data_IF_395848144536
#
_entry.id   IF_395848144536
#
_cell.length_a   1.000
_cell.length_b   1.000
_cell.length_c   1.000
_cell.angle_alpha   90.00
_cell.angle_beta   90.00
_cell.angle_gamma   90.00
#
_symmetry.space_group_name_H-M   'P 1'
#
loop_
_entity.id
_entity.type
_entity.pdbx_description
1 polymer ?
#
# COMPACT_ATOMS: atom_id res chain seq x y z
N UNK A 1 7.72 3.18 -0.39
CA UNK A 1 6.95 1.88 -1.22
C UNK A 1 7.97 0.69 -0.86
N UNK A 2 9.00 0.27 -1.25
CA UNK A 2 9.80 -0.58 -1.11
C UNK A 2 10.40 -0.89 0.78
N UNK A 3 10.28 0.00 1.66
CA UNK A 3 10.20 -0.46 3.12
C UNK A 3 9.28 -0.51 3.27
N UNK A 4 7.74 -0.17 3.29
CA UNK A 4 6.36 -0.84 3.52
C UNK A 4 6.36 -2.29 2.97
N UNK A 5 6.78 -2.41 1.78
CA UNK A 5 6.77 -4.09 1.10
C UNK A 5 8.08 -4.88 2.45
N UNK A 6 9.27 -4.30 2.30
CA UNK A 6 10.24 -4.76 3.26
C UNK A 6 9.56 -5.29 4.55
N UNK A 7 9.12 -4.30 5.36
CA UNK A 7 8.19 -4.81 6.57
C UNK A 7 7.38 -5.56 6.81
N UNK A 8 6.20 -5.30 5.69
CA UNK A 8 4.95 -6.22 5.26
C UNK A 8 5.57 -7.46 5.50
N UNK A 9 6.34 -7.99 4.57
CA UNK A 9 6.91 -9.74 4.16
C UNK A 9 7.64 -10.11 5.62
N UNK A 10 8.42 -8.86 6.07
CA UNK A 10 8.85 -9.45 7.65
C UNK A 10 7.81 -9.38 8.65
N UNK A 11 6.61 -8.70 8.74
CA UNK A 11 5.53 -8.32 9.67
C UNK A 11 4.98 -10.43 9.41
N UNK A 12 4.53 -10.41 8.24
CA UNK A 12 3.94 -12.01 7.78
C UNK A 12 4.60 -13.13 8.22
N UNK A 13 6.00 -13.18 8.18
CA UNK A 13 6.51 -13.75 8.22
C UNK A 13 6.91 -13.74 10.06
N UNK A 14 6.93 -12.94 10.61
CA UNK A 14 7.14 -13.03 12.23
C UNK A 14 5.59 -13.34 12.70
N UNK A 15 4.94 -13.50 12.13
CA UNK A 15 3.11 -14.36 12.45
C UNK A 15 3.35 -15.55 12.45
N UNK A 16 4.08 -15.50 11.42
CA UNK A 16 4.05 -17.49 10.87
C UNK A 16 5.50 -18.62 12.15
N UNK A 17 6.66 -17.67 12.30
CA UNK A 17 7.40 -17.59 13.36
C UNK A 17 6.62 -17.31 14.81
N UNK A 18 6.00 -17.14 15.11
CA UNK A 18 4.73 -16.64 16.40
C UNK A 18 5.82 -15.75 17.06
N UNK A 19 6.20 -14.88 16.43
CA UNK A 19 7.34 -13.77 17.45
C UNK A 19 6.81 -12.83 17.84
N UNK A 20 7.07 -12.14 18.62
CA UNK A 20 6.61 -10.81 19.44
C UNK A 20 6.79 -9.67 19.30
N UNK A 21 7.59 -9.27 17.85
CA UNK A 21 7.33 -7.94 17.62
C UNK A 21 6.25 -8.04 16.36
N UNK A 22 5.40 -8.57 16.03
CA UNK A 22 4.19 -8.81 15.08
C UNK A 22 4.08 -6.76 15.01
N UNK A 23 3.56 -6.35 16.28
CA UNK A 23 2.84 -5.20 16.41
C UNK A 23 4.03 -3.92 15.85
N UNK A 24 5.08 -3.89 16.61
CA UNK A 24 5.92 -3.27 15.88
C UNK A 24 6.59 -2.89 14.21
N UNK A 25 6.80 -4.12 13.83
CA UNK A 25 6.40 -4.31 12.26
C UNK A 25 5.46 -3.88 11.46
N UNK A 26 4.15 -4.30 11.73
CA UNK A 26 2.97 -3.81 11.40
C UNK A 26 2.80 -2.20 11.50
N UNK A 27 2.84 -1.72 12.64
CA UNK A 27 3.07 -0.35 12.93
C UNK A 27 4.11 0.44 11.62
N UNK A 28 5.46 -0.15 11.81
CA UNK A 28 6.29 0.36 10.76
C UNK A 28 5.84 0.40 9.24
N UNK A 29 5.57 -0.64 8.84
CA UNK A 29 4.73 -0.91 7.66
C UNK A 29 3.40 -0.12 7.14
N UNK A 30 2.63 0.43 8.03
CA UNK A 30 1.47 1.36 8.17
C UNK A 30 2.33 2.99 7.68
N UNK A 31 2.84 2.75 8.92
CA UNK A 31 3.78 4.27 8.74
C UNK A 31 4.51 4.42 6.94
N UNK A 32 5.37 3.48 7.14
CA UNK A 32 5.92 3.75 5.28
C UNK A 32 4.76 3.17 4.53
N UNK A 33 3.99 3.01 4.20
CA UNK A 33 2.82 2.64 3.29
C UNK A 33 1.88 3.79 3.42
N UNK A 34 1.97 4.71 4.21
CA UNK A 34 1.40 5.80 4.24
C UNK A 34 2.09 7.02 3.90
N UNK A 35 3.17 7.75 4.35
CA UNK A 35 4.77 8.19 3.65
C UNK A 35 4.46 7.77 2.43
N UNK A 36 5.04 6.56 1.89
CA UNK A 36 5.16 6.37 0.95
C UNK A 36 4.09 6.44 -0.66
N UNK A 37 2.96 5.99 -0.04
CA UNK A 37 2.08 5.39 -0.72
C UNK A 37 1.01 6.83 -0.98
N UNK A 38 0.26 6.98 0.18
CA UNK A 38 -0.71 8.45 -0.18
C UNK A 38 0.24 9.93 0.03
N UNK A 39 1.18 10.20 0.52
CA UNK A 39 2.23 11.49 0.20
C UNK A 39 3.03 11.56 -0.29
N UNK A 40 3.70 10.53 -0.51
CA UNK A 40 4.78 10.65 -1.60
C UNK A 40 4.28 10.38 -3.08
N UNK A 41 3.67 8.83 -2.86
CA UNK A 41 2.89 8.43 -4.54
C UNK A 41 2.15 10.16 -4.55
N UNK A 42 1.02 9.93 -4.55
CA UNK A 42 0.29 12.03 -4.91
C UNK A 42 1.22 12.95 -5.51
N UNK A 43 2.20 13.25 -4.58
CA UNK A 43 3.15 14.30 -4.88
C UNK A 43 3.72 14.10 -6.55
N UNK A 44 4.88 12.84 -6.24
CA UNK A 44 5.20 11.98 -7.52
C UNK A 44 3.93 12.42 -8.79
N UNK A 45 2.71 11.58 -8.57
CA UNK A 45 2.06 11.91 -9.53
C UNK A 45 1.16 13.05 -10.12
N UNK A 46 1.56 14.58 -9.04
CA UNK A 46 1.54 15.12 -9.81
C UNK A 46 2.62 15.84 -10.37
N UNK A 47 3.71 15.94 -10.29
CA UNK A 47 4.92 16.20 -10.87
C UNK A 47 5.02 15.07 -12.48
N UNK A 48 4.40 14.05 -12.57
CA UNK A 48 4.57 13.57 -13.48
C UNK A 48 3.23 13.73 -14.67
N UNK A 49 1.92 13.83 -13.91
CA UNK A 49 0.68 13.53 -14.72
C UNK A 49 0.20 15.04 -14.78
N UNK A 50 0.48 15.75 -13.66
CA UNK A 50 -0.48 16.87 -13.20
C UNK A 50 -1.82 16.32 -12.33
N UNK A 51 -1.68 15.82 -11.90
CA UNK A 51 -3.25 15.05 -11.52
C UNK A 51 -2.09 14.60 -9.82
N UNK A 52 -3.62 15.06 -9.14
CA UNK A 52 -2.36 14.26 -6.89
C UNK A 52 -3.09 13.10 -6.97
N UNK A 53 -4.10 12.82 -7.42
CA UNK A 53 -5.04 11.63 -6.86
C UNK A 53 -5.57 11.29 -7.94
N UNK A 54 -6.35 9.72 -8.84
CA UNK A 54 -6.54 9.48 -10.05
C UNK A 54 -7.73 8.49 -9.48
N UNK A 55 -7.18 7.84 -8.73
CA UNK A 55 -8.56 6.49 -8.08
C UNK A 55 -9.28 7.37 -7.41
N UNK A 56 -10.25 5.85 -6.51
CA UNK A 56 -11.32 6.51 -6.19
C UNK A 56 -11.13 7.39 -5.15
N UNK A 57 -12.07 8.50 -4.98
CA UNK A 57 -13.59 8.71 -5.37
C UNK A 57 -13.51 9.36 -6.57
N UNK A 58 -12.54 10.18 -6.61
CA UNK A 58 -11.65 11.09 -7.79
C UNK A 58 -11.42 10.42 -9.22
N UNK A 59 -11.69 9.07 -9.16
CA UNK A 59 -11.59 8.91 -10.69
C UNK A 59 -11.15 7.09 -10.47
N UNK A 60 -10.89 6.49 -11.69
CA UNK A 60 -10.86 5.14 -11.66
C UNK A 60 -9.46 4.38 -11.90
N UNK A 61 -8.33 5.08 -11.40
CA UNK A 61 -7.04 4.49 -11.44
C UNK A 61 -6.56 3.65 -10.77
N UNK A 62 -6.00 2.09 -11.48
CA UNK A 62 -6.08 1.01 -10.95
C UNK A 62 -5.00 1.19 -9.65
N UNK A 63 -3.83 2.11 -9.85
CA UNK A 63 -2.66 2.34 -9.29
C UNK A 63 -2.85 3.04 -7.88
N UNK A 64 -3.82 3.94 -7.93
CA UNK A 64 -4.18 4.57 -6.60
C UNK A 64 -5.39 3.92 -5.68
N UNK A 65 -5.81 2.99 -6.40
CA UNK A 65 -7.19 1.90 -5.70
C UNK A 65 -6.45 0.81 -4.75
N UNK A 66 -4.79 0.33 -5.63
CA UNK A 66 -4.54 -0.82 -5.31
C UNK A 66 -3.69 -0.24 -3.91
N UNK A 67 -3.13 1.10 -3.78
CA UNK A 67 -2.51 1.70 -3.02
C UNK A 67 -3.17 2.01 -1.70
N UNK A 68 -4.54 2.54 -2.22
CA UNK A 68 -6.07 2.53 -1.08
C UNK A 68 -6.23 1.47 -0.29
N UNK A 69 -6.44 0.34 -1.19
CA UNK A 69 -7.10 -0.94 -0.51
C UNK A 69 -5.56 -1.59 0.71
N UNK A 70 -4.44 -1.61 0.44
CA UNK A 70 -3.43 -2.03 0.42
C UNK A 70 -3.06 -1.04 2.17
N UNK A 71 -3.72 0.20 1.91
CA UNK A 71 -3.26 0.82 3.36
C UNK A 71 -4.42 0.77 3.95
N UNK A 72 -6.14 0.68 3.94
CA UNK A 72 -6.91 -0.14 4.79
C UNK A 72 -7.04 -1.28 5.43
N UNK A 73 -6.14 -2.54 4.72
CA UNK A 73 -5.95 -3.63 5.36
C UNK A 73 -4.66 -3.61 6.34
N UNK A 74 -3.80 -2.82 6.03
CA UNK A 74 -2.85 -2.48 6.94
C UNK A 74 -3.23 -1.31 8.23
N UNK A 75 -4.26 -0.45 8.02
CA UNK A 75 -4.66 -0.13 9.14
C UNK A 75 -5.71 -0.68 9.90
N UNK A 76 -6.36 -1.38 9.10
CA UNK A 76 -7.46 -2.70 10.12
C UNK A 76 -6.50 -3.86 10.99
N UNK A 77 -5.13 -4.18 10.06
CA UNK A 77 -4.32 -5.26 10.87
C UNK A 77 -3.72 -4.11 12.60
N UNK A 78 -3.53 -3.46 12.19
CA UNK A 78 -2.76 -2.17 13.28
C UNK A 78 -3.78 -2.15 14.01
N UNK A 79 -5.21 -2.25 14.20
CA UNK A 79 -6.11 -1.64 14.38
C UNK A 79 -6.35 -2.81 15.70
N UNK A 80 -6.63 -4.19 14.80
CA UNK A 80 -7.14 -5.42 15.86
C UNK A 80 -6.12 -5.64 16.17
N UNK A 81 -4.32 -5.44 15.77
CA UNK A 81 -2.93 -5.58 17.03
C UNK A 81 -3.40 -5.28 17.87
N UNK A 82 -3.54 -3.78 17.96
CA UNK A 82 -3.44 -2.87 18.95
C UNK A 82 -4.86 -3.17 20.13
N UNK A 83 -5.41 -3.32 19.31
CA UNK A 83 -6.74 -4.14 20.34
C UNK A 83 -6.95 -5.51 21.33
N UNK A 84 -5.95 -6.01 20.53
CA UNK A 84 -5.57 -7.66 20.71
C UNK A 84 -4.29 -8.25 20.20
N UNK A 85 -3.22 -8.41 20.99
CA UNK A 85 -2.19 -9.14 20.35
C UNK A 85 -2.07 -10.19 19.83
N UNK A 86 -3.03 -11.17 20.19
CA UNK A 86 -2.92 -12.27 19.61
C UNK A 86 -3.57 -12.36 18.23
N UNK A 87 -4.67 -11.52 18.05
CA UNK A 87 -5.23 -10.89 16.62
C UNK A 87 -4.04 -10.97 15.04
N UNK A 88 -3.01 -12.01 15.56
CA UNK A 88 -1.99 -11.56 14.24
C UNK A 88 -2.37 -12.08 12.82
N UNK A 89 -3.13 -12.38 13.12
CA UNK A 89 -3.62 -13.00 11.39
C UNK A 89 -4.00 -11.94 10.97
N UNK A 90 -4.52 -11.25 11.37
CA UNK A 90 -4.57 -10.00 10.44
C UNK A 90 -3.29 -9.15 9.65
N UNK A 91 -2.31 -9.71 10.65
CA UNK A 91 -1.11 -8.64 9.54
C UNK A 91 -0.94 -9.59 8.77
N UNK A 92 -0.47 -11.15 8.64
CA UNK A 92 -0.12 -12.33 7.89
C UNK A 92 -1.62 -11.55 6.73
N UNK A 93 -2.84 -11.95 6.81
CA UNK A 93 -3.66 -10.90 5.72
C UNK A 93 -2.95 -10.00 5.22
N UNK A 94 -3.20 -8.93 5.81
CA UNK A 94 -2.28 -7.88 5.03
C UNK A 94 -1.17 -7.83 4.32
N UNK A 95 -0.21 -8.89 4.97
CA UNK A 95 0.87 -9.36 4.14
C UNK A 95 0.42 -9.74 2.65
N UNK A 96 -0.10 -10.55 2.85
CA UNK A 96 -0.45 -11.10 1.37
C UNK A 96 -1.47 -10.35 0.27
N UNK A 97 -2.16 -9.58 0.97
CA UNK A 97 -2.73 -8.57 0.01
C UNK A 97 -2.03 -7.49 -0.60
N UNK A 98 -1.27 -7.31 0.69
CA UNK A 98 -0.13 -5.94 0.00
C UNK A 98 1.06 -6.79 -1.01
N UNK A 99 0.97 -7.95 -0.78
CA UNK A 99 2.37 -9.36 -1.76
C UNK A 99 1.38 -8.84 -3.27
N UNK A 100 -0.01 -9.24 -3.11
CA UNK A 100 -0.61 -9.74 -3.99
C UNK A 100 -1.07 -8.23 -5.07
N UNK A 101 -0.96 -7.23 -4.32
CA UNK A 101 -1.24 -6.26 -5.27
C UNK A 101 0.15 -5.28 -5.73
N UNK A 102 1.21 -5.67 -5.24
CA UNK A 102 2.76 -5.36 -6.08
C UNK A 102 2.41 -6.37 -6.93
N UNK A 103 2.00 -7.46 -7.10
CA UNK A 103 1.95 -8.79 -8.31
C UNK A 103 1.36 -8.16 -9.55
N UNK A 104 0.29 -7.22 -9.37
CA UNK A 104 -0.58 -6.91 -10.60
C UNK A 104 0.03 -6.16 -11.11
N UNK A 105 0.75 -6.44 -12.83
CA UNK A 105 1.45 -5.29 -13.55
C UNK A 105 0.49 -3.97 -13.40
N UNK A 106 1.94 -3.07 -13.05
CA UNK A 106 1.65 -1.49 -13.65
C UNK A 106 1.03 -1.29 -14.90
N UNK A 107 1.10 -2.29 -15.92
CA UNK A 107 0.84 -1.99 -17.18
C UNK A 107 -0.63 -2.41 -17.59
N UNK A 108 -2.07 -2.32 -17.03
CA UNK A 108 -3.22 -2.56 -17.00
C UNK A 108 -3.97 -0.83 -16.13
N UNK A 109 -3.93 -0.44 -16.81
CA UNK A 109 -4.83 0.98 -16.86
C UNK A 109 -4.07 2.06 -15.72
N UNK A 110 -2.90 2.31 -16.10
CA UNK A 110 -2.41 3.11 -14.89
C UNK A 110 -2.85 4.71 -15.73
N UNK A 111 -2.80 6.33 -14.69
CA UNK A 111 -2.17 7.31 -15.84
C UNK A 111 -0.92 7.07 -16.15
N UNK A 112 -1.27 6.75 -17.90
CA UNK A 112 -0.51 7.13 -18.93
C UNK A 112 -0.57 8.42 -19.45
N UNK A 113 1.15 8.81 -20.04
CA UNK A 113 1.25 9.81 -20.78
C UNK A 113 0.53 9.90 -22.04
N UNK A 114 -0.22 10.16 -22.84
CA UNK A 114 -1.00 10.06 -24.10
C UNK A 114 0.15 11.05 -25.28
N UNK A 115 1.01 10.08 -25.18
CA UNK A 115 1.61 10.47 -26.53
C UNK A 115 1.22 10.65 -28.13
N UNK A 116 -0.01 10.69 -28.55
CA UNK A 116 -0.60 11.22 -29.13
C UNK A 116 -1.29 12.32 -29.33
N UNK A 117 -1.18 13.28 -28.39
CA UNK A 117 -1.65 14.52 -27.41
C UNK A 117 -0.46 15.64 -28.62
N UNK A 118 -0.45 16.02 -30.03
CA UNK A 118 -0.13 17.37 -30.17
C UNK A 118 0.47 18.07 -29.11
N UNK A 119 1.34 18.49 -29.55
CA UNK A 119 2.12 19.71 -28.59
C UNK A 119 1.17 21.15 -28.71
N UNK A 120 0.71 21.24 -27.46
CA UNK A 120 -0.11 22.79 -27.82
C UNK A 120 0.98 23.99 -27.69
#
# INVERSE_FOLDING_TARGET
MFLAMLFSTRAGIEVLAKGRNTFKLSWLTLLFLFTGGLIFGPIVQKYAFGAYWTGFPFGYDLTDNKTAIAFIFWAWAVFKLWRNPNQRGWALLASVVLMLIYLIPHSTLGSEIDHTALPQ
#
